data_IF_756137635001
#
_entry.id   IF_756137635001
#
_cell.length_a   1.000
_cell.length_b   1.000
_cell.length_c   1.000
_cell.angle_alpha   90.00
_cell.angle_beta   90.00
_cell.angle_gamma   90.00
#
_symmetry.space_group_name_H-M   'P 1'
#
loop_
_entity.id
_entity.type
_entity.pdbx_description
1 polymer ?
#
# COMPACT_ATOMS: atom_id res chain seq x y z
N UNK A 1 13.90 -16.62 9.31
CA UNK A 1 13.10 -15.51 9.30
C UNK A 1 13.66 -14.73 7.90
N UNK A 2 12.60 -14.75 6.76
CA UNK A 2 12.92 -14.52 5.90
C UNK A 2 12.65 -12.65 5.40
N UNK A 3 13.25 -12.37 4.82
CA UNK A 3 13.56 -10.55 5.03
C UNK A 3 12.52 -10.26 3.70
N UNK A 4 11.55 -9.32 4.25
CA UNK A 4 10.59 -8.89 3.07
C UNK A 4 11.33 -7.54 2.68
N UNK A 5 11.77 -6.61 2.78
CA UNK A 5 12.64 -5.59 2.31
C UNK A 5 13.74 -5.20 3.10
N UNK A 6 14.71 -5.04 2.46
CA UNK A 6 16.27 -4.69 2.84
C UNK A 6 16.24 -3.28 2.63
N UNK A 7 16.72 -2.44 3.35
CA UNK A 7 17.14 -0.92 2.63
C UNK A 7 18.66 -0.84 2.74
N UNK A 8 19.39 -0.82 2.65
CA UNK A 8 21.06 -0.24 2.36
C UNK A 8 21.43 0.41 2.29
N UNK A 9 21.84 1.80 3.13
CA UNK A 9 21.92 3.50 3.08
C UNK A 9 21.46 3.73 1.95
N UNK A 10 20.20 3.80 2.00
CA UNK A 10 19.06 4.15 1.52
C UNK A 10 19.14 5.64 1.22
N UNK A 11 19.64 6.33 0.42
CA UNK A 11 19.39 7.70 0.35
C UNK A 11 18.57 8.45 -0.89
N UNK A 12 17.72 9.67 -0.93
CA UNK A 12 16.79 10.08 -1.51
C UNK A 12 17.18 11.63 -1.51
N UNK A 13 16.40 12.52 -3.09
CA UNK A 13 16.52 13.84 -3.26
C UNK A 13 15.50 14.39 -3.42
N UNK A 14 15.16 15.61 -3.27
CA UNK A 14 13.82 16.12 -3.91
C UNK A 14 14.66 17.68 -4.12
N UNK A 15 15.19 18.03 -5.86
CA UNK A 15 15.92 18.73 -6.23
C UNK A 15 17.38 18.90 -5.43
N UNK A 16 17.63 19.79 -4.24
CA UNK A 16 18.82 20.01 -3.98
C UNK A 16 18.75 19.35 -2.67
N UNK A 17 17.59 18.97 -2.27
CA UNK A 17 17.59 18.68 -0.73
C UNK A 17 17.41 17.08 -0.34
N UNK A 18 18.26 16.06 0.11
CA UNK A 18 18.32 15.37 0.72
C UNK A 18 17.25 14.86 1.42
N UNK A 19 16.36 14.21 1.50
CA UNK A 19 15.22 13.77 1.91
C UNK A 19 15.48 12.35 2.81
N UNK A 20 16.23 11.56 2.38
CA UNK A 20 16.60 10.09 2.89
C UNK A 20 18.11 10.00 2.73
N UNK A 21 18.55 9.37 4.04
CA UNK A 21 20.12 9.75 3.96
C UNK A 21 20.76 8.31 4.75
N UNK A 22 21.37 7.51 3.89
CA UNK A 22 21.91 6.29 4.29
C UNK A 22 21.28 5.47 5.59
N UNK A 23 19.89 5.01 4.91
CA UNK A 23 19.36 4.66 6.00
C UNK A 23 19.45 2.99 5.63
N UNK A 24 19.66 2.40 7.03
CA UNK A 24 19.54 0.91 6.51
C UNK A 24 18.68 0.52 7.58
N UNK A 25 17.91 -0.66 7.04
CA UNK A 25 16.96 -1.38 8.01
C UNK A 25 16.14 -2.95 6.97
N UNK A 26 15.84 -3.75 8.31
CA UNK A 26 15.15 -4.72 7.10
C UNK A 26 13.76 -5.23 8.24
N UNK A 27 13.18 -5.52 6.98
CA UNK A 27 11.58 -5.56 7.61
C UNK A 27 11.46 -7.52 6.80
N UNK A 28 11.31 -7.95 8.42
CA UNK A 28 10.75 -9.35 7.97
C UNK A 28 9.76 -9.99 8.32
N UNK A 29 9.60 -11.16 7.58
CA UNK A 29 7.70 -11.92 7.11
C UNK A 29 7.36 -11.87 8.32
N UNK A 30 5.92 -11.05 8.81
CA UNK A 30 5.30 -11.61 9.91
C UNK A 30 5.24 -10.54 10.41
N UNK A 31 6.31 -9.75 10.16
CA UNK A 31 6.47 -8.20 11.11
C UNK A 31 5.67 -7.18 10.89
N UNK A 32 5.09 -6.38 11.90
CA UNK A 32 4.04 -5.59 11.37
C UNK A 32 4.70 -3.94 12.41
N UNK A 33 4.84 -3.05 11.01
CA UNK A 33 5.98 -2.05 10.89
C UNK A 33 5.40 -0.82 11.34
N UNK A 34 5.17 0.17 12.13
CA UNK A 34 4.71 1.11 11.99
C UNK A 34 5.90 2.42 12.06
N UNK A 35 5.46 3.25 10.91
CA UNK A 35 6.75 4.38 10.56
C UNK A 35 5.96 5.19 10.85
N UNK A 36 7.01 6.09 11.85
CA UNK A 36 6.73 7.63 12.25
C UNK A 36 8.14 8.72 11.81
N UNK A 37 7.80 9.89 12.50
CA UNK A 37 8.54 10.62 12.31
C UNK A 37 8.42 12.22 11.92
N UNK A 38 8.92 13.55 11.82
CA UNK A 38 8.65 14.93 11.13
C UNK A 38 7.82 14.64 10.15
N UNK A 39 7.84 15.71 9.71
CA UNK A 39 7.08 16.31 8.56
C UNK A 39 8.56 16.69 7.87
N UNK A 40 8.08 16.51 6.78
CA UNK A 40 9.69 16.01 5.68
C UNK A 40 10.84 14.97 6.25
N UNK A 41 10.67 14.07 6.61
CA UNK A 41 11.43 13.23 6.82
C UNK A 41 11.84 12.30 6.12
N UNK A 42 10.96 12.33 5.19
CA UNK A 42 10.81 11.07 4.02
C UNK A 42 9.77 9.57 4.10
N UNK A 43 9.14 10.29 5.06
CA UNK A 43 7.93 9.11 5.20
C UNK A 43 7.37 8.19 4.02
N UNK A 44 6.81 9.11 3.06
CA UNK A 44 5.82 8.68 2.10
C UNK A 44 7.40 8.34 0.82
N UNK A 45 7.88 8.96 0.82
CA UNK A 45 9.17 9.07 0.11
C UNK A 45 9.70 7.54 -0.17
N UNK A 46 10.04 7.42 0.77
CA UNK A 46 10.30 6.08 1.58
C UNK A 46 9.49 4.74 1.41
N UNK A 47 8.21 4.73 1.55
CA UNK A 47 7.07 4.22 1.02
C UNK A 47 6.94 3.79 -0.79
N UNK A 48 6.91 5.09 -0.86
CA UNK A 48 7.05 4.72 -2.69
C UNK A 48 8.46 4.23 -3.37
N UNK A 49 9.66 4.22 -2.51
CA UNK A 49 10.75 3.76 -3.33
C UNK A 49 10.12 1.79 -3.12
N UNK A 50 9.95 1.47 -1.79
CA UNK A 50 9.35 0.12 -2.11
C UNK A 50 8.46 -0.47 -2.33
N UNK A 51 7.66 0.43 -3.25
CA UNK A 51 6.66 0.13 -4.16
C UNK A 51 6.72 0.49 -5.86
N UNK A 52 7.80 0.71 -6.29
CA UNK A 52 8.71 1.17 -7.39
C UNK A 52 7.93 2.11 -7.83
N UNK A 53 7.25 2.82 -7.31
CA UNK A 53 6.58 4.19 -7.98
C UNK A 53 7.72 5.46 -8.12
N UNK A 54 8.73 5.63 -7.12
CA UNK A 54 9.93 6.13 -7.72
C UNK A 54 10.67 6.03 -8.49
N UNK A 55 11.17 6.80 -9.48
CA UNK A 55 12.20 6.94 -10.39
C UNK A 55 13.80 6.46 -9.67
N UNK A 56 13.41 6.80 -8.54
CA UNK A 56 14.70 6.78 -7.38
C UNK A 56 15.13 5.44 -7.22
N UNK A 57 14.19 4.46 -7.07
CA UNK A 57 14.07 2.88 -6.59
C UNK A 57 15.39 2.26 -6.93
N UNK A 58 15.19 2.49 -8.75
CA UNK A 58 16.48 1.51 -9.16
C UNK A 58 18.20 1.78 -8.61
N UNK A 59 18.09 3.27 -8.37
CA UNK A 59 19.36 3.88 -7.91
C UNK A 59 19.25 3.46 -6.42
N UNK A 60 18.92 3.31 -5.28
CA UNK A 60 18.51 2.89 -4.07
C UNK A 60 19.00 1.27 -4.26
N UNK A 61 20.05 1.05 -3.19
CA UNK A 61 20.09 -0.65 -2.76
C UNK A 61 18.84 -1.11 -1.79
N UNK A 62 17.60 -1.34 -2.24
CA UNK A 62 16.10 -1.48 -1.77
C UNK A 62 16.78 -3.46 -2.36
N UNK A 63 16.08 -4.41 -1.75
CA UNK A 63 15.87 -5.46 -1.66
C UNK A 63 14.75 -5.35 -1.38
N UNK A 64 13.79 -6.03 -2.52
CA UNK A 64 12.15 -7.03 -2.36
C UNK A 64 12.50 -8.65 -2.75
N UNK A 65 11.43 -8.99 -1.50
CA UNK A 65 11.33 -10.40 -1.34
C UNK A 65 12.77 -11.39 -1.42
N UNK A 66 13.83 -10.68 -1.22
CA UNK A 66 15.00 -11.41 -1.51
C UNK A 66 15.44 -11.39 -2.53
N UNK A 67 15.19 -10.20 -3.64
CA UNK A 67 15.59 -9.92 -4.99
C UNK A 67 15.96 -8.54 -4.96
N UNK A 68 17.13 -7.60 -5.37
CA UNK A 68 17.59 -6.24 -5.72
C UNK A 68 16.98 -5.41 -6.25
N UNK A 69 16.41 -4.52 -6.60
CA UNK A 69 15.60 -3.97 -7.41
C UNK A 69 16.66 -3.86 -9.05
N UNK A 70 16.32 -3.71 -9.65
CA UNK A 70 17.27 -3.49 -11.17
C UNK A 70 17.62 -4.66 -11.38
N UNK A 71 17.55 -6.03 -11.08
CA UNK A 71 18.38 -7.40 -10.85
C UNK A 71 18.07 -8.16 -12.21
N UNK A 72 16.64 -7.47 -12.79
CA UNK A 72 15.81 -8.12 -14.31
C UNK A 72 14.65 -8.71 -14.02
N UNK A 73 14.10 -8.56 -12.82
CA UNK A 73 12.81 -8.94 -12.38
C UNK A 73 11.97 -8.02 -12.87
N UNK A 74 10.70 -8.56 -13.03
CA UNK A 74 9.64 -7.60 -13.84
C UNK A 74 8.59 -6.81 -12.26
N UNK A 75 8.67 -5.52 -12.89
CA UNK A 75 8.12 -4.71 -11.93
C UNK A 75 6.77 -5.13 -11.87
N UNK A 76 5.49 -6.08 -12.44
CA UNK A 76 4.81 -6.67 -12.06
C UNK A 76 5.22 -7.72 -11.27
N UNK A 77 5.88 -8.56 -11.24
CA UNK A 77 6.33 -9.85 -10.60
C UNK A 77 6.76 -9.39 -9.06
N UNK A 78 6.65 -7.75 -8.82
CA UNK A 78 7.04 -7.74 -7.41
C UNK A 78 5.29 -7.07 -7.01
N UNK A 79 4.37 -6.05 -8.08
CA UNK A 79 3.48 -5.55 -7.80
C UNK A 79 2.51 -6.26 -7.33
N UNK A 80 2.27 -7.08 -7.57
CA UNK A 80 1.29 -8.79 -7.49
C UNK A 80 1.54 -9.01 -5.91
N UNK A 81 2.70 -8.82 -5.51
CA UNK A 81 2.89 -9.48 -4.33
C UNK A 81 2.30 -8.26 -2.56
N UNK A 82 2.36 -6.80 -3.93
CA UNK A 82 2.36 -5.45 -2.51
C UNK A 82 0.85 -5.23 -2.55
N UNK A 83 0.29 -4.99 -1.92
CA UNK A 83 -0.89 -4.34 -1.55
C UNK A 83 -0.33 -2.49 -1.55
N UNK A 84 -0.73 -1.43 -2.32
CA UNK A 84 -0.44 -0.25 -1.60
C UNK A 84 -2.11 0.85 -2.07
N UNK A 85 -1.53 2.03 -0.71
CA UNK A 85 -2.47 2.76 -0.71
C UNK A 85 -2.06 3.66 0.19
N UNK A 86 -2.09 5.07 -0.48
CA UNK A 86 -1.31 6.18 -0.03
C UNK A 86 -2.34 7.58 -1.06
N UNK A 87 -2.25 9.00 -0.20
CA UNK A 87 -3.28 10.03 -0.15
C UNK A 87 -2.33 9.99 -1.75
N UNK A 88 -1.44 10.15 -2.06
CA UNK A 88 -0.69 10.46 -3.32
C UNK A 88 -1.12 9.90 -4.58
N UNK A 89 -1.70 8.59 -4.25
CA UNK A 89 -1.76 7.19 -5.14
C UNK A 89 -2.84 7.80 -5.29
N UNK A 90 -3.81 8.06 -4.77
CA UNK A 90 -5.10 8.27 -4.73
C UNK A 90 -5.34 9.51 -5.52
N UNK A 91 -4.75 10.60 -5.09
CA UNK A 91 -4.85 11.79 -6.11
C UNK A 91 -4.31 11.54 -7.45
N UNK A 92 -3.43 10.94 -7.95
CA UNK A 92 -3.11 10.08 -9.02
C UNK A 92 -3.86 9.40 -9.86
N UNK A 93 -5.08 8.77 -9.35
CA UNK A 93 -5.76 7.58 -9.62
C UNK A 93 -7.19 8.35 -10.52
N UNK A 94 -6.87 8.29 -11.62
CA UNK A 94 -7.84 8.73 -12.61
C UNK A 94 -8.56 8.39 -13.44
N UNK A 95 -8.78 6.70 -13.03
CA UNK A 95 -9.19 6.00 -13.86
C UNK A 95 -10.81 5.69 -14.23
N UNK A 96 -11.43 6.47 -15.69
CA UNK A 96 -13.04 6.08 -15.86
C UNK A 96 -13.26 4.93 -15.96
N UNK A 97 -13.63 4.40 -14.76
CA UNK A 97 -14.06 2.78 -14.77
C UNK A 97 -15.05 3.02 -13.71
N UNK A 98 -15.37 1.78 -13.82
CA UNK A 98 -16.56 1.23 -12.90
C UNK A 98 -15.94 0.69 -11.59
N UNK A 99 -16.50 0.93 -10.26
CA UNK A 99 -15.68 1.13 -9.32
C UNK A 99 -14.98 -0.43 -9.12
N UNK A 100 -16.38 -1.28 -9.79
CA UNK A 100 -15.64 -2.55 -9.62
C UNK A 100 -14.52 -3.11 -10.42
N UNK A 101 -14.21 -3.05 -11.32
CA UNK A 101 -12.96 -2.70 -12.09
C UNK A 101 -12.09 -2.34 -11.75
N UNK A 102 -12.05 -1.14 -11.10
CA UNK A 102 -10.86 -0.50 -10.50
C UNK A 102 -10.91 -1.88 -9.18
N UNK A 103 -11.48 -2.65 -8.51
CA UNK A 103 -10.73 -2.80 -7.70
C UNK A 103 -10.43 -4.74 -8.22
N UNK A 104 -10.75 -5.10 -9.25
CA UNK A 104 -10.54 -5.98 -10.36
C UNK A 104 -9.25 -5.80 -10.89
N UNK A 105 -8.93 -4.68 -11.03
CA UNK A 105 -7.18 -4.56 -11.72
C UNK A 105 -6.19 -4.86 -10.54
N UNK A 106 -6.32 -4.84 -9.25
CA UNK A 106 -5.76 -5.03 -8.19
C UNK A 106 -5.54 -6.59 -8.78
N UNK A 107 -6.15 -7.37 -8.84
CA UNK A 107 -5.75 -8.80 -9.22
C UNK A 107 -4.59 -9.14 -10.40
N UNK A 108 -5.36 -7.84 -11.32
CA UNK A 108 -3.94 -7.98 -12.59
C UNK A 108 -3.08 -6.87 -12.56
N UNK A 109 -2.24 -6.68 -11.46
CA UNK A 109 -1.44 -5.61 -11.63
C UNK A 109 -0.40 -5.77 -12.95
N UNK A 110 -0.57 -5.73 -14.12
CA UNK A 110 -0.19 -6.18 -14.95
C UNK A 110 -0.41 -5.08 -15.93
N UNK A 111 0.50 -4.80 -16.73
CA UNK A 111 0.36 -2.90 -17.82
C UNK A 111 -0.15 -3.65 -19.01
N UNK A 112 -1.48 -2.69 -19.27
CA UNK A 112 -1.53 -3.02 -20.73
C UNK A 112 -2.79 -4.36 -21.67
N UNK A 113 -2.90 -5.51 -20.51
CA UNK A 113 -3.29 -6.21 -20.88
C UNK A 113 -5.07 -6.86 -19.57
N UNK A 114 -5.67 -6.32 -20.18
CA UNK A 114 -7.39 -6.22 -19.54
C UNK A 114 -7.65 -7.28 -20.10
N UNK A 115 -7.17 -8.48 -18.68
CA UNK A 115 -8.00 -9.68 -19.01
C UNK A 115 -9.01 -9.61 -18.03
N UNK A 116 -10.31 -9.65 -18.39
CA UNK A 116 -11.39 -9.96 -17.61
C UNK A 116 -11.80 -11.17 -17.11
N UNK A 117 -11.35 -10.60 -15.76
CA UNK A 117 -11.88 -11.45 -14.42
C UNK A 117 -12.43 -12.48 -14.50
N UNK A 118 -11.95 -13.72 -13.92
CA UNK A 118 -13.11 -14.82 -13.67
C UNK A 118 -13.91 -14.82 -13.26
N UNK A 119 -15.29 -15.58 -12.85
CA UNK A 119 -16.45 -15.23 -12.16
C UNK A 119 -15.94 -15.42 -10.63
N UNK A 120 -14.93 -16.45 -10.27
CA UNK A 120 -14.06 -16.55 -8.94
C UNK A 120 -13.42 -15.38 -8.26
N UNK A 121 -12.93 -14.83 -8.99
CA UNK A 121 -12.32 -13.52 -8.82
C UNK A 121 -12.86 -12.51 -8.98
N UNK A 122 -14.33 -12.19 -9.98
CA UNK A 122 -15.31 -11.48 -9.55
C UNK A 122 -15.97 -11.24 -8.14
N UNK A 123 -16.30 -12.46 -7.75
CA UNK A 123 -16.60 -12.82 -6.73
C UNK A 123 -16.24 -12.16 -5.64
N UNK A 124 -14.70 -12.60 -5.33
CA UNK A 124 -13.98 -12.04 -4.43
C UNK A 124 -13.84 -10.17 -4.65
N UNK A 125 -14.12 -10.11 -5.96
CA UNK A 125 -14.21 -7.98 -5.77
C UNK A 125 -15.75 -7.59 -5.24
N UNK A 126 -16.50 -8.62 -5.52
CA UNK A 126 -17.88 -8.48 -5.18
C UNK A 126 -17.82 -8.27 -3.04
N UNK A 127 -17.11 -9.69 -2.78
CA UNK A 127 -16.83 -9.65 -1.35
C UNK A 127 -16.41 -8.42 -0.30
N UNK A 128 -14.69 -8.03 -1.23
CA UNK A 128 -14.27 -7.30 -0.49
C UNK A 128 -15.21 -5.31 -0.56
N UNK A 129 -15.77 -5.37 -1.50
CA UNK A 129 -16.52 -4.04 -1.73
C UNK A 129 -18.06 -4.06 -0.68
N UNK A 130 -18.18 -5.16 -0.50
CA UNK A 130 -19.00 -5.57 0.99
C UNK A 130 -18.75 -5.02 2.27
N UNK A 131 -17.67 -6.22 2.03
CA UNK A 131 -16.91 -5.69 3.77
C UNK A 131 -16.60 -4.06 3.84
N UNK A 132 -16.02 -3.55 2.44
CA UNK A 132 -16.38 -1.63 3.17
C UNK A 132 -17.12 -1.42 3.09
N UNK A 133 -18.44 -1.71 2.54
CA UNK A 133 -19.70 -1.22 2.74
C UNK A 133 -19.82 -0.57 1.78
N UNK A 134 -19.59 -1.01 0.44
CA UNK A 134 -19.75 0.15 -0.83
C UNK A 134 -20.12 -1.32 -1.62
N UNK A 135 -20.61 -1.87 -1.93
CA UNK A 135 -21.13 -3.10 -2.91
C UNK A 135 -22.21 -2.35 -3.91
N UNK A 136 -23.32 -1.80 -3.01
CA UNK A 136 -23.76 -0.71 -4.12
C UNK A 136 -23.68 -0.21 -4.78
N UNK A 137 -22.18 0.44 -4.76
CA UNK A 137 -21.40 1.27 -5.84
C UNK A 137 -20.23 0.48 -6.39
N UNK A 138 -20.80 -0.31 -7.18
CA UNK A 138 -19.83 -1.57 -7.82
C UNK A 138 -20.11 -0.79 -9.04
N UNK A 139 -21.41 -0.17 -10.05
CA UNK A 139 -20.94 -0.38 -11.43
C UNK A 139 -21.32 1.66 -11.33
N UNK A 140 -20.88 1.96 -10.65
CA UNK A 140 -20.64 3.65 -10.33
C UNK A 140 -19.28 4.07 -11.27
N UNK A 141 -19.24 4.88 -12.01
CA UNK A 141 -17.85 5.11 -12.48
C UNK A 141 -16.84 5.82 -11.14
N UNK A 142 -15.84 5.28 -10.94
CA UNK A 142 -14.96 5.31 -10.29
C UNK A 142 -15.05 7.30 -9.72
N UNK A 143 -14.43 7.87 -10.97
CA UNK A 143 -14.65 9.30 -10.87
C UNK A 143 -15.28 9.98 -10.44
N UNK A 144 -17.08 9.94 -10.30
CA UNK A 144 -18.17 10.34 -10.00
C UNK A 144 -18.48 9.91 -7.97
N UNK A 145 -17.21 8.87 -7.66
CA UNK A 145 -17.29 8.76 -6.26
C UNK A 145 -17.32 9.94 -5.55
N UNK A 146 -17.32 9.98 -4.27
CA UNK A 146 -17.07 10.55 -2.87
C UNK A 146 -15.23 10.70 -2.58
N UNK A 147 -14.93 11.39 -2.07
CA UNK A 147 -13.41 10.81 -1.67
C UNK A 147 -13.22 9.80 -0.87
N UNK A 148 -14.07 9.68 -0.18
CA UNK A 148 -13.94 8.43 1.03
C UNK A 148 -14.35 7.16 0.45
N UNK A 149 -15.07 7.23 -0.38
CA UNK A 149 -15.98 6.23 -1.43
C UNK A 149 -14.88 6.07 -2.23
N UNK A 150 -13.98 6.80 -3.13
CA UNK A 150 -12.87 6.30 -3.83
C UNK A 150 -11.74 6.10 -2.69
N UNK A 151 -11.44 6.42 -1.43
CA UNK A 151 -10.74 5.27 -0.97
C UNK A 151 -11.18 4.25 -0.23
N UNK A 152 -11.85 3.78 0.10
CA UNK A 152 -12.64 2.35 0.43
C UNK A 152 -12.51 1.60 -1.13
N UNK A 153 -12.83 2.14 -1.82
CA UNK A 153 -12.42 1.30 -3.70
C UNK A 153 -10.96 1.14 -3.69
N UNK A 154 -10.22 2.10 -3.20
CA UNK A 154 -8.70 1.47 -3.65
C UNK A 154 -7.99 0.85 -2.21
N UNK A 155 -8.99 1.03 -1.01
CA UNK A 155 -8.53 0.07 0.43
C UNK A 155 -9.11 -1.48 -0.39
N UNK A 156 -10.22 -1.69 -1.29
CA UNK A 156 -10.44 -3.15 -1.45
C UNK A 156 -9.89 -4.03 -2.61
N UNK A 157 -9.19 -2.61 -3.76
CA UNK A 157 -8.08 -3.24 -4.80
C UNK A 157 -6.84 -3.53 -3.55
N UNK A 158 -6.67 -2.73 -2.68
CA UNK A 158 -5.23 -2.98 -2.46
C UNK A 158 -5.71 -4.50 -1.37
N UNK A 159 -6.41 -4.99 -1.05
CA UNK A 159 -6.95 -6.16 -0.26
C UNK A 159 -7.01 -7.63 -0.91
N UNK A 160 -8.00 -7.22 -2.40
CA UNK A 160 -8.56 -8.45 -3.42
C UNK A 160 -7.51 -9.37 -3.35
N UNK A 161 -5.83 -8.98 -3.92
CA UNK A 161 -5.21 -9.51 -3.95
C UNK A 161 -4.49 -10.41 -3.30
N UNK A 162 -4.83 -10.26 -1.84
CA UNK A 162 -4.35 -10.80 -0.41
C UNK A 162 -2.34 -10.94 -0.81
N UNK A 163 -2.53 -9.31 -0.57
CA UNK A 163 -0.78 -9.31 -0.65
C UNK A 163 -0.09 -9.47 0.14
N UNK A 164 1.03 -10.08 0.25
CA UNK A 164 2.12 -10.81 1.25
C UNK A 164 2.65 -9.80 2.30
N UNK A 165 2.81 -8.02 1.32
CA UNK A 165 3.25 -6.37 2.18
C UNK A 165 2.32 -5.93 1.36
N UNK A 166 1.57 -5.42 2.66
CA UNK A 166 0.49 -4.42 2.83
C UNK A 166 1.51 -3.10 3.26
N UNK A 167 1.36 -2.13 2.52
CA UNK A 167 1.27 -0.70 2.58
C UNK A 167 0.51 0.24 3.15
N UNK A 168 0.94 0.65 3.75
CA UNK A 168 -1.06 1.69 3.96
C UNK A 168 -0.22 3.07 4.15
N UNK A 169 -0.30 4.41 3.55
CA UNK A 169 0.27 5.79 4.31
C UNK A 169 -1.32 6.36 4.20
N UNK A 170 -1.68 6.48 5.46
CA UNK A 170 -2.16 7.11 6.13
C UNK A 170 -4.07 6.72 5.22
N UNK A 171 -3.73 5.67 5.56
CA UNK A 171 -5.27 4.69 4.95
C UNK A 171 -6.19 5.09 5.57
N UNK A 172 -6.61 5.94 6.92
CA UNK A 172 -7.82 6.56 7.49
C UNK A 172 -8.33 8.01 7.04
N UNK A 173 -7.37 8.42 6.68
CA UNK A 173 -7.20 10.35 6.39
C UNK A 173 -8.31 10.64 5.30
N UNK A 174 -9.29 11.23 5.86
CA UNK A 174 -10.76 11.83 4.72
C UNK A 174 -11.19 10.81 5.23
N UNK A 175 -11.85 9.89 5.94
CA UNK A 175 -12.98 9.22 6.21
C UNK A 175 -13.52 9.47 7.61
N UNK A 176 -14.84 9.44 7.37
CA UNK A 176 -15.75 9.31 8.79
C UNK A 176 -15.42 8.46 9.66
N UNK A 177 -15.94 8.57 10.64
CA UNK A 177 -16.12 8.19 12.24
C UNK A 177 -16.22 6.39 11.93
N UNK A 178 -17.50 5.88 11.48
CA UNK A 178 -17.60 5.35 10.86
C UNK A 178 -16.70 3.98 9.95
N UNK A 179 -16.45 5.09 9.10
CA UNK A 179 -15.58 3.97 8.29
C UNK A 179 -14.11 4.46 8.40
N UNK A 180 -13.90 5.09 9.41
CA UNK A 180 -12.11 4.94 10.17
C UNK A 180 -12.59 3.45 11.12
N UNK A 181 -13.44 3.13 11.34
CA UNK A 181 -13.42 2.36 12.42
C UNK A 181 -13.70 0.88 12.02
N UNK A 182 -14.98 0.82 10.45
CA UNK A 182 -14.49 -0.38 10.00
C UNK A 182 -12.94 -0.45 9.06
N UNK A 183 -12.44 0.41 8.73
CA UNK A 183 -11.19 -0.22 7.76
C UNK A 183 -10.22 -0.15 9.05
N UNK A 184 -10.41 -0.11 10.01
CA UNK A 184 -9.10 -0.04 11.54
C UNK A 184 -9.33 -1.80 11.46
N UNK A 185 -10.88 -1.75 11.34
CA UNK A 185 -11.00 -3.73 11.78
C UNK A 185 -10.47 -4.68 10.84
N UNK A 186 -10.56 -4.36 9.57
CA UNK A 186 -9.98 -4.69 8.67
C UNK A 186 -8.69 -4.89 8.54
N UNK A 187 -7.52 -3.80 8.99
CA UNK A 187 -6.75 -3.42 8.67
C UNK A 187 -6.02 -4.35 9.92
N UNK A 188 -6.50 -4.66 11.27
CA UNK A 188 -6.36 -5.29 13.04
C UNK A 188 -6.37 -6.91 12.39
N UNK A 189 -7.84 -7.14 11.64
CA UNK A 189 -7.56 -8.19 11.18
C UNK A 189 -6.64 -9.25 10.28
N UNK A 190 -6.24 -8.27 9.04
CA UNK A 190 -5.39 -8.56 8.41
C UNK A 190 -3.88 -9.01 9.15
N UNK A 191 -3.70 -8.29 10.05
CA UNK A 191 -2.23 -7.87 11.22
C UNK A 191 -2.39 -9.17 11.82
N UNK A 192 -3.24 -10.04 11.88
CA UNK A 192 -3.28 -10.88 13.32
C UNK A 192 -3.04 -12.27 12.34
N UNK A 193 -3.14 -11.98 10.89
CA UNK A 193 -1.94 -13.13 10.12
C UNK A 193 -0.27 -13.19 10.37
N UNK A 194 0.25 -14.59 10.71
CA UNK A 194 1.65 -14.08 10.97
C UNK A 194 1.84 -14.45 9.94
N UNK A 195 1.63 -14.82 8.61
CA UNK A 195 2.04 -15.07 7.37
C UNK A 195 2.33 -13.56 6.44
N UNK A 196 1.90 -12.27 7.15
CA UNK A 196 1.42 -11.18 6.44
C UNK A 196 2.14 -10.20 6.94
N UNK A 197 3.35 -9.61 6.24
CA UNK A 197 4.42 -8.12 7.05
C UNK A 197 3.08 -7.05 6.11
N UNK A 198 3.34 -6.49 6.86
CA UNK A 198 2.58 -4.42 6.53
C UNK A 198 3.35 -4.19 7.15
N UNK A 199 3.54 -2.44 6.50
CA UNK A 199 4.47 -0.92 7.11
C UNK A 199 3.27 0.18 6.31
N UNK A 200 2.86 0.87 7.97
CA UNK A 200 2.15 1.72 8.10
C UNK A 200 2.50 3.14 8.27
N UNK A 201 1.91 3.90 7.96
CA UNK A 201 2.21 5.27 8.29
C UNK A 201 1.10 5.92 8.93
N UNK A 202 1.12 6.33 9.88
CA UNK A 202 -0.13 7.46 10.08
C UNK A 202 0.53 8.30 11.30
N UNK A 203 -0.22 9.68 11.58
CA UNK A 203 -0.01 10.59 12.28
C UNK A 203 -0.60 10.27 14.03
N UNK A 204 -1.68 9.33 13.82
CA UNK A 204 -2.60 9.28 15.19
C UNK A 204 -2.28 7.97 15.59
N UNK A 205 -1.29 7.35 17.05
CA UNK A 205 -1.24 6.44 17.66
C UNK A 205 -2.86 5.73 17.77
N UNK A 206 -3.52 6.33 17.83
CA UNK A 206 -4.79 5.45 18.23
C UNK A 206 -5.53 4.69 17.30
N UNK A 207 -4.72 5.09 15.60
CA UNK A 207 -5.23 4.39 14.56
C UNK A 207 -4.21 3.27 14.88
N UNK A 208 -3.17 3.01 15.19
CA UNK A 208 -2.38 2.04 14.95
C UNK A 208 -2.90 0.35 15.00
N UNK A 209 -3.01 -0.52 14.65
CA UNK A 209 -3.17 -1.71 15.13
C UNK A 209 -2.85 -2.43 16.33
N UNK A 210 -3.12 -2.79 17.18
CA UNK A 210 -2.44 -3.43 18.50
C UNK A 210 -1.53 -4.79 18.10
N UNK A 211 -1.30 -5.14 17.07
CA UNK A 211 -0.38 -6.06 16.48
C UNK A 211 0.89 -5.69 16.12
N UNK A 212 1.11 -4.17 16.43
CA UNK A 212 2.68 -3.69 15.52
C UNK A 212 3.55 -4.48 16.11
N UNK A 213 4.72 -4.85 15.68
CA UNK A 213 5.67 -5.29 15.79
C UNK A 213 7.31 -4.32 16.20
N UNK A 214 7.12 -3.79 15.57
CA UNK A 214 8.20 -3.20 15.16
C UNK A 214 7.95 -1.29 14.74
N UNK A 215 8.46 -0.23 14.97
CA UNK A 215 8.67 1.44 14.74
C UNK A 215 10.13 1.45 14.62
N UNK A 216 9.81 2.12 13.40
CA UNK A 216 10.79 3.09 13.02
C UNK A 216 10.06 4.64 12.86
N UNK A 217 11.36 5.48 13.56
CA UNK A 217 10.98 7.09 13.49
C UNK A 217 12.37 7.20 12.44
N UNK A 218 11.87 8.38 11.62
CA UNK A 218 12.55 9.06 10.81
C UNK A 218 12.78 10.52 10.99
N UNK A 219 13.99 10.67 10.94
CA UNK A 219 14.03 12.17 12.05
C UNK A 219 14.27 13.14 10.27
N UNK A 220 14.32 14.74 10.60
CA UNK A 220 14.00 15.33 9.45
C UNK A 220 15.71 15.31 9.46
N UNK A 221 16.38 15.65 7.80
CA UNK A 221 17.74 15.89 7.92
C UNK A 221 17.54 17.58 7.17
#
# INVERSE_FOLDING_TARGET
TEHVVDFNKVSSRYGVRTILKDLDSTVKCGEKWALSGENGSGKSTLLSLVCADNPQSYACDITLFGRKRGSGESIWEIKKHIGYVSPEMHRAYLKNLPAIDIVASGLHDSVGLYKRPRPEQMAACEWWMDIFGIADLKDRNFLQLSSGEQRLVLLARAFVKDPELLILDEPLHGLDLYNRRLVKDVIETFCRRKDKTMIMVTHYQEELPACITNFLFLKRN
#
